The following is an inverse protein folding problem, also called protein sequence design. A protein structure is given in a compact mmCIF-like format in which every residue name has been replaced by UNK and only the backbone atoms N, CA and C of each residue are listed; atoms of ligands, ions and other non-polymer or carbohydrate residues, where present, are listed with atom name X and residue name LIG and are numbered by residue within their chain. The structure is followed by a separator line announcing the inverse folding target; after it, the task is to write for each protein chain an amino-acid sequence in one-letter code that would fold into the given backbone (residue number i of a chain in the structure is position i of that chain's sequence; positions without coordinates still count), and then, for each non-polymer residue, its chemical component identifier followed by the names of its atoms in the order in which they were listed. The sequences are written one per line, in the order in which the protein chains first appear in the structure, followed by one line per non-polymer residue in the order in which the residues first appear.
data_IF_206826895024
#
_entry.id   IF_206826895024
#
_cell.length_a   1.000
_cell.length_b   1.000
_cell.length_c   1.000
_cell.angle_alpha   90.00
_cell.angle_beta   90.00
_cell.angle_gamma   90.00
#
_symmetry.space_group_name_H-M   'P 1'
#
loop_
_entity.id
_entity.type
_entity.pdbx_description
1 polymer ?
#
# COMPACT_ATOMS: atom_id res chain seq x y z
N UNK A 1 -2.93 -19.65 -35.42
CA UNK A 1 -1.87 -20.52 -34.35
C UNK A 1 -1.56 -19.69 -33.31
N UNK A 2 -1.42 -20.05 -31.88
CA UNK A 2 -1.78 -19.94 -30.31
C UNK A 2 0.06 -20.20 -30.46
N UNK A 3 1.13 -19.44 -30.67
CA UNK A 3 2.49 -19.16 -30.27
C UNK A 3 2.87 -19.14 -28.90
N UNK A 4 2.51 -20.80 -28.59
CA UNK A 4 3.07 -20.76 -27.46
C UNK A 4 4.80 -21.07 -26.95
N UNK A 5 5.16 -20.00 -26.31
CA UNK A 5 6.45 -20.46 -25.96
C UNK A 5 7.55 -20.56 -24.35
N UNK A 6 7.59 -21.44 -23.81
CA UNK A 6 8.38 -21.97 -22.12
C UNK A 6 9.44 -20.70 -22.04
N UNK A 7 9.45 -20.50 -21.14
CA UNK A 7 9.83 -19.62 -19.76
C UNK A 7 10.35 -20.75 -19.03
N UNK A 8 12.15 -20.65 -18.44
CA UNK A 8 12.48 -21.57 -17.63
C UNK A 8 13.16 -20.88 -16.98
N UNK A 9 13.19 -20.56 -15.77
CA UNK A 9 14.60 -19.80 -15.29
C UNK A 9 15.22 -20.34 -14.04
N UNK A 10 16.36 -20.47 -12.93
CA UNK A 10 16.28 -21.09 -11.83
C UNK A 10 16.47 -19.90 -10.73
N UNK A 11 15.70 -20.26 -9.82
CA UNK A 11 15.23 -19.73 -8.77
C UNK A 11 15.99 -20.29 -7.82
N UNK A 12 15.91 -20.02 -6.19
CA UNK A 12 15.73 -20.48 -4.88
C UNK A 12 14.78 -21.13 -4.40
N UNK A 13 14.69 -22.29 -3.81
CA UNK A 13 13.92 -23.53 -4.08
C UNK A 13 12.80 -22.66 -2.43
N UNK A 14 13.60 -21.94 -1.83
CA UNK A 14 12.43 -21.69 -0.51
C UNK A 14 11.85 -20.11 -1.02
N UNK A 15 12.64 -19.45 -1.73
CA UNK A 15 12.10 -18.18 -2.72
C UNK A 15 10.75 -18.51 -3.19
N UNK A 16 10.50 -20.04 -3.77
CA UNK A 16 9.82 -20.32 -5.17
C UNK A 16 8.38 -20.32 -3.69
N UNK A 17 8.82 -21.47 -2.52
CA UNK A 17 7.38 -21.40 -1.84
C UNK A 17 7.30 -20.65 -1.07
N UNK A 18 8.08 -19.47 -0.59
CA UNK A 18 7.41 -18.29 0.23
C UNK A 18 6.34 -17.78 -1.12
N UNK A 19 6.83 -17.39 -2.54
CA UNK A 19 5.95 -16.86 -3.53
C UNK A 19 4.75 -17.26 -3.81
N UNK A 20 4.50 -19.06 -3.45
CA UNK A 20 3.92 -19.31 -4.19
C UNK A 20 2.36 -19.73 -2.99
N UNK A 21 3.27 -19.88 -1.53
CA UNK A 21 2.43 -19.49 -0.19
C UNK A 21 1.49 -18.16 -0.47
N UNK A 22 2.38 -16.96 -0.83
CA UNK A 22 1.58 -15.58 -1.02
C UNK A 22 -0.13 -15.61 -2.10
N UNK A 23 1.27 -15.99 -3.23
CA UNK A 23 -0.06 -15.72 -4.69
C UNK A 23 -1.02 -17.04 -4.07
N UNK A 24 -1.18 -18.22 -3.37
CA UNK A 24 -2.50 -18.94 -2.85
C UNK A 24 -2.90 -18.57 -1.80
N UNK A 25 -2.33 -17.42 -0.99
CA UNK A 25 -3.46 -16.67 -0.20
C UNK A 25 -4.28 -15.93 -0.45
N UNK A 26 -3.55 -14.97 -1.84
CA UNK A 26 -4.31 -14.20 -2.41
C UNK A 26 -5.66 -14.88 -3.56
N UNK A 27 -5.21 -16.53 -3.69
CA UNK A 27 -6.30 -16.97 -4.17
C UNK A 27 -5.92 -17.05 -6.03
N UNK A 28 -4.63 -16.49 -5.93
CA UNK A 28 -4.13 -17.14 -7.56
C UNK A 28 -2.87 -17.59 -7.93
N UNK A 29 -2.75 -18.32 -8.76
CA UNK A 29 -1.32 -18.87 -8.96
C UNK A 29 0.21 -17.99 -9.49
N UNK A 30 1.08 -18.44 -9.05
CA UNK A 30 2.26 -17.67 -9.15
C UNK A 30 2.21 -17.56 -11.04
N UNK A 31 2.18 -19.09 -11.54
CA UNK A 31 2.40 -18.84 -12.80
C UNK A 31 1.53 -17.32 -13.49
N UNK A 32 -0.07 -17.41 -13.33
CA UNK A 32 -0.94 -15.80 -13.48
C UNK A 32 0.02 -14.82 -12.95
N UNK A 33 0.50 -15.00 -11.75
CA UNK A 33 1.21 -13.69 -11.46
C UNK A 33 2.40 -12.93 -12.34
N UNK A 34 3.15 -14.29 -12.80
CA UNK A 34 4.30 -13.84 -13.30
C UNK A 34 3.92 -13.41 -15.00
N UNK A 35 2.82 -13.86 -15.51
CA UNK A 35 1.94 -13.24 -16.84
C UNK A 35 1.47 -11.74 -16.79
N UNK A 36 0.94 -11.17 -15.27
CA UNK A 36 0.27 -10.00 -15.00
C UNK A 36 1.58 -9.06 -15.15
N UNK A 37 2.63 -9.99 -14.29
CA UNK A 37 4.10 -8.76 -14.39
C UNK A 37 4.74 -8.67 -16.04
N UNK A 38 4.54 -9.68 -16.83
CA UNK A 38 4.86 -9.88 -17.98
C UNK A 38 4.45 -8.50 -18.78
N UNK A 39 2.85 -8.75 -18.75
CA UNK A 39 2.00 -7.99 -19.66
C UNK A 39 2.15 -6.26 -19.05
N UNK A 40 1.88 -6.11 -17.52
CA UNK A 40 2.36 -4.80 -17.12
C UNK A 40 3.68 -4.26 -17.18
N UNK A 41 4.95 -4.91 -17.94
CA UNK A 41 6.28 -4.49 -17.87
C UNK A 41 5.60 -3.31 -19.71
N UNK A 42 4.53 -4.59 -20.28
CA UNK A 42 4.33 -3.80 -22.00
C UNK A 42 3.67 -2.69 -21.48
N UNK A 43 2.78 -2.99 -20.96
CA UNK A 43 1.84 -1.74 -20.70
C UNK A 43 2.49 -0.20 -19.91
N UNK A 44 3.31 -0.62 -19.08
CA UNK A 44 3.98 0.67 -18.57
C UNK A 44 5.24 0.88 -19.14
N UNK A 45 6.07 0.11 -19.92
CA UNK A 45 7.26 0.07 -20.40
C UNK A 45 8.18 0.36 -19.81
N UNK A 46 8.25 -0.46 -18.46
CA UNK A 46 9.01 -0.15 -17.51
C UNK A 46 8.78 -1.52 -16.43
N UNK A 47 9.70 -1.74 -15.40
CA UNK A 47 9.82 -2.59 -14.69
C UNK A 47 8.07 -2.10 -13.54
N UNK A 48 7.29 -3.29 -13.25
CA UNK A 48 6.37 -3.21 -12.32
C UNK A 48 5.89 -2.96 -10.84
N UNK A 49 7.35 -2.36 -10.90
CA UNK A 49 7.49 -2.30 -9.21
C UNK A 49 8.60 -0.83 -8.82
N UNK A 50 8.79 -0.23 -7.86
CA UNK A 50 9.67 1.08 -8.04
C UNK A 50 10.99 0.31 -8.02
N UNK A 51 12.07 0.74 -8.71
CA UNK A 51 13.01 0.64 -8.92
C UNK A 51 14.18 1.44 -8.12
N UNK A 52 13.94 1.97 -7.46
CA UNK A 52 14.89 2.34 -6.37
C UNK A 52 15.68 2.17 -5.26
N UNK A 53 17.17 1.84 -5.03
CA UNK A 53 17.89 2.35 -4.17
C UNK A 53 17.17 2.67 -2.96
N UNK A 54 16.91 2.11 -1.73
CA UNK A 54 16.20 2.60 -0.87
C UNK A 54 17.27 3.83 -0.23
N UNK A 55 16.65 5.30 0.05
CA UNK A 55 17.97 6.28 0.25
C UNK A 55 17.41 5.70 2.25
N UNK A 56 18.43 5.84 2.99
CA UNK A 56 19.09 5.39 3.90
C UNK A 56 17.76 5.91 5.16
N UNK A 57 17.18 6.84 5.21
CA UNK A 57 16.34 7.34 5.56
C UNK A 57 14.76 6.51 5.06
N UNK A 58 15.08 6.44 4.61
CA UNK A 58 12.91 5.96 3.84
C UNK A 58 12.46 4.87 3.88
N UNK A 59 12.36 4.24 5.23
CA UNK A 59 11.20 3.17 5.83
C UNK A 59 10.01 3.08 4.50
N UNK A 60 9.94 2.23 3.76
CA UNK A 60 8.46 2.26 2.96
C UNK A 60 7.24 2.19 3.28
N UNK A 61 7.34 3.86 3.33
CA UNK A 61 5.47 4.02 3.17
C UNK A 61 4.97 4.02 1.67
N UNK A 62 4.02 2.89 1.47
CA UNK A 62 3.25 3.22 0.22
C UNK A 62 2.50 4.34 0.59
N UNK A 63 2.81 5.27 -0.11
CA UNK A 63 1.56 6.31 -0.43
C UNK A 63 0.78 5.91 -1.31
N UNK A 64 -0.09 5.53 -1.16
CA UNK A 64 -1.35 4.95 -2.55
C UNK A 64 -2.01 6.39 -2.23
N UNK A 65 -1.20 7.64 -3.37
CA UNK A 65 -2.14 8.65 -3.86
C UNK A 65 -3.49 8.58 -3.65
N UNK A 66 -4.43 8.84 -3.02
CA UNK A 66 -6.00 9.26 -3.02
C UNK A 66 -6.49 10.82 -2.80
N UNK A 67 -6.03 11.11 -3.91
CA UNK A 67 -7.10 13.04 -4.27
C UNK A 67 -6.41 14.27 -3.71
N UNK A 68 -5.63 14.40 -4.23
CA UNK A 68 -5.00 15.92 -4.05
C UNK A 68 -6.16 16.69 -5.06
N UNK A 69 -7.69 16.44 -4.85
CA UNK A 69 -8.53 17.54 -5.52
C UNK A 69 -7.94 18.93 -5.24
N UNK A 70 -6.91 19.74 -5.76
CA UNK A 70 -6.90 21.08 -6.85
C UNK A 70 -8.17 22.05 -5.40
N UNK A 71 -7.44 22.53 -4.17
CA UNK A 71 -8.41 23.76 -3.32
C UNK A 71 -6.99 24.94 -3.47
N UNK A 72 -6.88 25.80 -5.25
CA UNK A 72 -6.86 26.93 -4.91
C UNK A 72 -7.54 27.67 -3.99
N UNK A 73 -6.87 28.69 -3.26
CA UNK A 73 -7.51 29.87 -2.27
C UNK A 73 -6.99 30.24 -0.94
N UNK A 74 -6.07 31.43 -0.81
CA UNK A 74 -6.06 32.18 -0.01
C UNK A 74 -5.23 32.00 1.27
N UNK A 75 -3.89 32.38 1.14
CA UNK A 75 -3.26 33.30 2.14
C UNK A 75 -4.18 33.79 2.99
N UNK A 76 -4.27 33.55 4.41
CA UNK A 76 -4.60 34.24 5.59
C UNK A 76 -3.86 33.62 7.03
N UNK A 77 -2.95 34.00 7.31
CA UNK A 77 -1.85 34.61 9.09
C UNK A 77 -3.54 34.21 9.97
N UNK A 78 -2.57 33.10 11.10
CA UNK A 78 -3.39 32.98 12.68
C UNK A 78 -2.72 31.92 13.17
N UNK A 79 -2.16 32.24 14.08
CA UNK A 79 -1.18 31.42 14.80
C UNK A 79 -2.62 31.02 15.77
N UNK A 80 -2.76 29.55 15.87
CA UNK A 80 -3.24 28.94 16.75
C UNK A 80 -3.54 27.32 16.43
N UNK A 81 -2.86 26.59 17.29
CA UNK A 81 -2.54 25.25 17.08
C UNK A 81 -3.82 24.84 17.60
N UNK A 82 -4.57 24.20 17.04
CA UNK A 82 -5.17 23.31 17.43
C UNK A 82 -5.21 21.97 17.77
N UNK A 83 -4.22 22.02 19.33
CA UNK A 83 -3.87 20.57 19.95
C UNK A 83 -5.09 19.96 20.11
N UNK A 84 -5.60 18.78 19.77
CA UNK A 84 -6.36 18.42 19.75
C UNK A 84 -6.03 17.48 21.14
N UNK A 85 -6.36 17.70 22.23
CA UNK A 85 -6.04 17.25 23.73
C UNK A 85 -6.66 16.09 23.53
N UNK A 86 -6.75 14.70 23.48
CA UNK A 86 -7.03 13.51 23.56
C UNK A 86 -7.34 13.18 24.92
N UNK A 87 -6.80 14.02 26.04
CA UNK A 87 -7.16 13.78 27.46
C UNK A 87 -8.79 13.79 27.22
N UNK A 88 -9.09 15.39 27.39
CA UNK A 88 -11.05 15.82 27.27
C UNK A 88 -11.66 14.90 26.92
N UNK A 89 -11.21 13.93 25.92
CA UNK A 89 -11.91 13.43 24.64
C UNK A 89 -12.19 11.98 25.70
N UNK A 90 -11.69 11.14 26.31
CA UNK A 90 -11.57 10.37 27.23
C UNK A 90 -12.48 10.62 28.61
N UNK A 91 -11.73 11.53 28.81
CA UNK A 91 -13.16 11.75 30.26
C UNK A 91 -14.64 11.81 29.85
N UNK A 92 -14.64 12.56 28.60
CA UNK A 92 -16.07 12.63 28.34
C UNK A 92 -16.93 11.16 28.07
N UNK A 93 -15.97 10.47 27.10
CA UNK A 93 -16.50 9.37 27.02
C UNK A 93 -16.75 8.59 27.97
N UNK A 94 -16.12 8.65 29.12
CA UNK A 94 -16.27 7.74 30.60
C UNK A 94 -17.65 8.66 30.99
N UNK A 95 -17.62 10.02 30.94
CA UNK A 95 -18.89 10.64 31.50
C UNK A 95 -20.44 9.91 31.27
N UNK A 96 -20.43 9.73 29.93
CA UNK A 96 -21.17 9.26 28.85
C UNK A 96 -22.07 7.59 29.41
N UNK A 97 -20.53 6.70 29.41
CA UNK A 97 -20.68 5.68 29.10
C UNK A 97 -21.29 5.06 31.03
N UNK A 98 -20.91 6.34 32.03
CA UNK A 98 -21.20 5.91 33.49
C UNK A 98 -22.73 6.64 33.63
N UNK A 99 -23.45 7.56 32.48
CA UNK A 99 -24.81 7.87 32.90
C UNK A 99 -25.82 6.57 32.03
N UNK A 100 -24.94 6.04 31.16
CA UNK A 100 -26.49 4.93 30.58
C UNK A 100 -25.72 3.72 31.13
N UNK A 101 -25.52 3.48 32.06
CA UNK A 101 -25.25 2.07 32.98
C UNK A 101 -26.86 2.05 33.36
N UNK A 102 -27.84 1.47 32.65
CA UNK A 102 -28.57 0.49 33.16
C UNK A 102 -28.16 -1.02 32.73
#
# INVERSE_FOLDING_TARGET
MNKNTLIQFRIDHDLKIDAENICNQLGIDLTTVLKMCLKQIIIQKGIPFSVHLPDDGEKYHSDSNVNDSKRQGIDKKSDKDFEIDIRGINEEVESIRKENRI
#
